data_IF_854702254054
#
_entry.id   IF_854702254054
#
_cell.length_a   1.000
_cell.length_b   1.000
_cell.length_c   1.000
_cell.angle_alpha   90.00
_cell.angle_beta   90.00
_cell.angle_gamma   90.00
#
_symmetry.space_group_name_H-M   'P 1'
#
loop_
_entity.id
_entity.type
_entity.pdbx_description
1 polymer ?
#
# COMPACT_ATOMS: atom_id res chain seq x y z
N UNK A 1 -12.74 -9.14 27.34
CA UNK A 1 -11.28 -9.57 26.93
C UNK A 1 -10.68 -8.33 27.21
N UNK A 2 -9.06 -8.12 26.89
CA UNK A 2 -8.29 -7.23 26.77
C UNK A 2 -8.69 -6.17 25.90
N UNK A 3 -7.96 -4.76 26.22
CA UNK A 3 -7.85 -3.91 25.13
C UNK A 3 -6.92 -3.69 24.19
N UNK A 4 -6.81 -3.45 23.15
CA UNK A 4 -5.64 -3.32 21.77
C UNK A 4 -5.54 -2.08 21.39
N UNK A 5 -4.33 -1.88 20.95
CA UNK A 5 -3.86 -0.33 20.98
C UNK A 5 -2.78 -0.58 19.44
N UNK A 6 -3.61 0.00 19.02
CA UNK A 6 -3.11 0.35 17.67
C UNK A 6 -2.31 1.64 17.19
N UNK A 7 -1.30 1.79 16.86
CA UNK A 7 -0.44 3.12 16.77
C UNK A 7 0.10 3.22 15.52
N UNK A 8 0.29 4.47 15.30
CA UNK A 8 0.73 4.99 14.27
C UNK A 8 2.00 5.83 14.22
N UNK A 9 3.20 6.15 13.20
CA UNK A 9 3.98 6.51 13.19
C UNK A 9 3.82 8.17 12.55
N UNK A 10 2.55 8.24 12.05
CA UNK A 10 2.26 9.39 11.59
C UNK A 10 0.79 10.18 12.13
N UNK A 11 0.36 11.69 11.71
CA UNK A 11 -0.58 12.45 12.47
C UNK A 11 -1.83 11.46 11.66
N UNK A 12 -3.07 11.37 12.37
CA UNK A 12 -4.24 11.38 12.12
C UNK A 12 -4.88 11.67 10.54
N UNK A 13 -5.48 10.93 9.69
CA UNK A 13 -6.54 10.99 8.72
C UNK A 13 -4.75 11.65 7.82
N UNK A 14 -3.74 11.56 7.73
CA UNK A 14 -2.69 11.80 7.21
C UNK A 14 -2.60 11.68 5.64
N UNK A 15 -3.80 10.78 4.88
CA UNK A 15 -3.42 10.48 3.70
C UNK A 15 -4.44 9.40 3.23
N UNK A 16 -4.34 8.82 1.77
CA UNK A 16 -5.04 7.83 1.97
C UNK A 16 -4.25 6.27 2.05
N UNK A 17 -3.48 6.36 2.13
CA UNK A 17 -2.83 4.84 2.81
C UNK A 17 -3.01 4.68 3.96
N UNK A 18 -3.04 5.42 5.07
CA UNK A 18 -3.27 5.61 6.29
C UNK A 18 -4.84 5.63 7.05
N UNK A 19 -5.51 5.96 5.92
CA UNK A 19 -6.40 5.51 6.44
C UNK A 19 -7.41 4.43 5.74
N UNK A 20 -7.27 3.57 5.16
CA UNK A 20 -7.24 2.59 4.13
C UNK A 20 -6.40 1.49 5.20
N UNK A 21 -5.43 1.50 5.97
CA UNK A 21 -5.10 0.52 7.14
C UNK A 21 -5.41 0.89 8.43
N UNK A 22 -5.97 2.33 8.48
CA UNK A 22 -7.28 2.29 9.86
C UNK A 22 -8.24 1.26 9.55
N UNK A 23 -9.48 1.35 8.35
CA UNK A 23 -9.90 0.51 8.15
C UNK A 23 -10.36 -0.89 8.48
N UNK A 24 -8.73 -1.69 8.09
CA UNK A 24 -8.57 -2.89 7.81
C UNK A 24 -8.05 -3.07 9.26
N UNK A 25 -7.23 -2.42 9.89
CA UNK A 25 -7.09 -2.73 11.27
C UNK A 25 -7.78 -2.56 12.34
N UNK A 26 -9.23 -1.72 12.42
CA UNK A 26 -9.98 -1.72 13.14
C UNK A 26 -11.03 -2.91 13.12
N UNK A 27 -11.01 -3.40 11.62
CA UNK A 27 -11.76 -4.32 11.10
C UNK A 27 -11.27 -5.84 12.22
N UNK A 28 -9.84 -5.75 11.91
CA UNK A 28 -9.25 -7.07 12.34
C UNK A 28 -9.10 -6.66 13.96
N UNK A 29 -8.62 -6.09 14.46
CA UNK A 29 -9.13 -5.76 16.26
C UNK A 29 -10.81 -5.90 16.89
N UNK A 30 -12.01 -5.37 15.65
CA UNK A 30 -12.93 -6.09 16.66
C UNK A 30 -13.09 -7.47 16.16
N UNK A 31 -12.73 -8.32 15.35
CA UNK A 31 -12.71 -10.03 15.39
C UNK A 31 -11.74 -10.09 16.55
N UNK A 32 -10.78 -9.59 17.08
CA UNK A 32 -10.24 -9.93 18.43
C UNK A 32 -10.68 -9.45 19.97
N UNK A 33 -11.52 -8.58 19.61
CA UNK A 33 -11.89 -8.55 20.91
C UNK A 33 -13.57 -8.27 20.63
N UNK A 34 -14.19 -8.23 20.06
CA UNK A 34 -15.88 -7.80 20.07
C UNK A 34 -16.72 -6.86 20.37
N UNK A 35 -15.78 -5.83 20.53
CA UNK A 35 -16.09 -4.55 21.19
C UNK A 35 -15.24 -3.40 20.99
N UNK A 36 -15.86 -2.19 20.05
CA UNK A 36 -15.24 -1.23 19.51
C UNK A 36 -14.89 -0.39 20.97
N UNK A 37 -14.94 -0.45 21.92
CA UNK A 37 -14.73 0.14 23.24
C UNK A 37 -13.21 -0.32 23.86
N UNK A 38 -13.15 -1.60 23.37
CA UNK A 38 -11.57 -1.66 23.72
C UNK A 38 -10.81 -1.59 22.51
N UNK A 39 -11.00 -1.22 21.71
CA UNK A 39 -10.07 -0.23 20.05
C UNK A 39 -9.56 1.16 20.60
N UNK A 40 -8.47 1.23 20.72
CA UNK A 40 -8.17 2.31 20.83
C UNK A 40 -7.03 2.45 19.79
N UNK A 41 -6.91 3.73 19.12
CA UNK A 41 -6.26 4.73 18.20
C UNK A 41 -4.96 5.34 18.56
N UNK A 42 -3.69 5.52 18.34
CA UNK A 42 -2.53 6.26 18.19
C UNK A 42 -2.23 6.84 17.48
N UNK A 43 -1.99 8.22 17.35
CA UNK A 43 -1.47 9.07 16.62
C UNK A 43 -0.48 10.02 16.81
N UNK A 44 0.60 10.27 16.25
CA UNK A 44 1.95 11.21 16.24
C UNK A 44 0.93 12.73 16.88
N UNK A 45 0.30 12.84 16.18
CA UNK A 45 -0.62 14.59 16.17
C UNK A 45 -2.17 13.90 15.86
N UNK A 46 -3.02 14.27 16.34
CA UNK A 46 -4.54 14.32 16.11
C UNK A 46 -4.96 15.19 15.50
N UNK A 47 -4.49 16.38 15.03
CA UNK A 47 -5.31 17.20 14.25
C UNK A 47 -5.90 17.15 13.11
N UNK A 48 -5.28 16.27 12.88
CA UNK A 48 -5.89 16.00 11.23
C UNK A 48 -7.67 15.46 11.37
N UNK A 49 -7.89 15.61 12.75
CA UNK A 49 -9.18 15.28 13.18
C UNK A 49 -9.13 13.67 13.07
N UNK A 50 -10.81 12.80 13.30
CA UNK A 50 -11.04 11.78 12.73
C UNK A 50 -11.00 11.34 10.78
N UNK A 51 -10.20 9.53 10.88
CA UNK A 51 -10.69 9.69 9.72
C UNK A 51 -11.88 8.88 9.45
N UNK A 52 -12.58 8.73 8.15
CA UNK A 52 -13.67 8.60 7.62
C UNK A 52 -13.61 7.02 7.56
N UNK A 53 -12.71 6.32 7.64
CA UNK A 53 -12.65 4.77 7.48
C UNK A 53 -12.83 4.46 8.74
N UNK A 54 -12.92 4.85 10.03
CA UNK A 54 -12.67 4.28 11.32
C UNK A 54 -14.36 4.29 11.95
N UNK A 55 -14.82 3.47 12.27
CA UNK A 55 -16.22 2.93 12.97
C UNK A 55 -16.42 4.38 13.61
N UNK A 56 -17.70 4.66 13.88
CA UNK A 56 -18.46 5.54 14.69
C UNK A 56 -18.19 5.26 16.43
N UNK A 57 -18.25 4.14 17.03
CA UNK A 57 -17.84 3.39 18.25
C UNK A 57 -16.54 3.49 18.59
N UNK A 58 -15.27 4.06 17.80
CA UNK A 58 -14.06 3.85 18.36
C UNK A 58 -13.95 5.03 18.79
N UNK A 59 -14.28 5.49 20.03
CA UNK A 59 -14.33 6.93 20.50
C UNK A 59 -12.71 7.01 20.70
N UNK A 60 -12.01 5.88 21.26
CA UNK A 60 -10.36 6.33 22.23
C UNK A 60 -9.59 6.35 20.80
N UNK A 61 -9.46 7.64 20.73
CA UNK A 61 -8.42 8.49 19.94
C UNK A 61 -7.24 9.15 20.58
N UNK A 62 -6.00 8.79 20.89
CA UNK A 62 -5.17 9.21 21.08
C UNK A 62 -3.84 9.97 20.79
N UNK A 63 -3.43 11.06 21.46
CA UNK A 63 -1.91 11.64 20.93
C UNK A 63 -1.20 10.70 21.46
N UNK A 64 -0.33 9.91 20.76
CA UNK A 64 0.91 9.26 21.41
C UNK A 64 2.10 9.15 20.30
N UNK A 65 3.12 9.81 20.21
CA UNK A 65 4.47 9.63 20.11
C UNK A 65 5.30 8.42 20.39
N UNK A 66 5.56 6.76 20.10
CA UNK A 66 6.28 6.10 20.19
C UNK A 66 8.24 6.07 20.65
N UNK A 67 8.30 7.18 19.80
CA UNK A 67 9.60 7.55 19.53
C UNK A 67 9.86 8.72 20.53
N UNK A 68 9.12 9.46 20.82
CA UNK A 68 9.38 10.25 22.50
C UNK A 68 10.44 9.61 23.38
N UNK A 69 11.14 10.77 24.35
CA UNK A 69 11.84 9.71 25.01
C UNK A 69 11.28 10.84 26.40
N UNK A 70 10.54 12.06 26.23
CA UNK A 70 10.23 12.81 27.77
C UNK A 70 9.07 12.08 28.48
N UNK A 71 9.32 12.41 30.10
CA UNK A 71 8.79 11.48 30.85
C UNK A 71 7.33 11.91 31.00
N UNK A 72 6.50 12.60 30.79
CA UNK A 72 5.19 13.00 30.44
C UNK A 72 4.98 12.13 29.43
N UNK A 73 4.92 12.13 28.18
CA UNK A 73 4.87 10.95 27.40
C UNK A 73 4.49 9.36 28.14
N UNK A 74 6.12 9.27 28.37
CA UNK A 74 5.95 7.88 29.18
C UNK A 74 5.11 7.38 29.89
N UNK A 75 4.87 8.80 31.12
CA UNK A 75 4.33 8.48 32.28
C UNK A 75 2.12 7.71 31.56
N UNK A 76 2.39 8.94 30.78
CA UNK A 76 0.90 9.13 29.86
C UNK A 76 0.55 7.76 29.34
N UNK A 77 1.87 7.33 28.10
CA UNK A 77 1.21 5.79 28.06
C UNK A 77 1.01 5.18 29.01
N UNK A 78 1.56 4.68 30.07
CA UNK A 78 1.76 3.81 30.98
C UNK A 78 0.80 4.03 31.81
N UNK A 79 0.11 4.96 32.39
CA UNK A 79 -0.88 5.11 33.17
C UNK A 79 -2.69 4.18 31.85
N UNK A 80 -2.35 4.87 30.88
CA UNK A 80 -3.42 4.80 29.38
C UNK A 80 -3.60 3.11 29.67
N UNK A 81 -2.18 2.37 28.89
CA UNK A 81 -2.56 0.70 28.85
C UNK A 81 -3.14 0.45 30.26
N UNK A 82 -2.92 0.80 31.36
CA UNK A 82 -3.20 0.03 32.62
C UNK A 82 -4.74 0.64 32.77
N UNK A 83 -4.86 1.66 32.66
CA UNK A 83 -6.40 2.26 33.25
C UNK A 83 -7.50 1.65 32.00
N UNK A 84 -7.10 0.93 31.10
CA UNK A 84 -8.21 0.61 29.74
C UNK A 84 -7.69 -0.93 29.36
N UNK A 85 -6.81 -1.48 30.07
CA UNK A 85 -6.24 -2.80 30.57
C UNK A 85 -5.78 -3.54 29.07
N UNK A 86 -4.89 -2.18 28.62
CA UNK A 86 -4.60 -3.13 27.27
C UNK A 86 -3.49 -3.85 27.37
N UNK A 87 -3.44 -5.29 26.66
CA UNK A 87 -2.86 -5.68 26.64
C UNK A 87 -1.92 -6.75 25.28
N UNK A 88 -2.37 -5.85 24.44
CA UNK A 88 -2.31 -6.04 22.90
C UNK A 88 -1.61 -5.00 22.51
N UNK A 89 -0.07 -4.58 21.69
CA UNK A 89 -0.26 -3.13 21.30
C UNK A 89 0.15 -4.34 19.43
N UNK A 90 -0.41 -3.13 18.26
CA UNK A 90 -0.40 -3.07 17.08
C UNK A 90 0.11 -1.61 15.97
N UNK A 91 1.55 -1.91 15.88
CA UNK A 91 1.85 -0.57 15.42
C UNK A 91 2.00 -0.59 14.01
N UNK A 92 1.91 0.66 13.46
CA UNK A 92 2.64 0.72 12.05
C UNK A 92 3.84 1.37 11.87
N UNK A 93 4.44 0.82 10.81
CA UNK A 93 6.28 0.90 10.92
C UNK A 93 7.02 1.33 11.64
N UNK A 94 7.07 0.09 13.04
CA UNK A 94 7.35 0.56 14.34
C UNK A 94 8.64 -0.37 14.30
N UNK A 95 9.85 0.36 14.44
CA UNK A 95 11.09 -0.29 14.19
C UNK A 95 11.62 -1.43 15.50
N UNK A 96 12.98 -1.92 15.57
CA UNK A 96 13.38 -2.82 16.80
C UNK A 96 12.93 -2.23 17.82
N UNK A 97 13.48 -0.64 18.04
CA UNK A 97 13.84 -0.03 19.05
C UNK A 97 12.86 1.31 19.15
N UNK A 98 12.45 1.56 20.36
CA UNK A 98 11.39 2.75 20.71
C UNK A 98 11.50 2.78 22.32
N UNK A 99 11.66 3.96 22.58
CA UNK A 99 11.73 4.15 24.13
C UNK A 99 10.58 3.89 24.92
N UNK A 100 9.32 3.75 24.20
CA UNK A 100 7.83 3.44 25.05
C UNK A 100 8.06 2.13 25.08
N UNK A 101 8.49 1.14 24.46
CA UNK A 101 8.40 -0.27 24.40
C UNK A 101 8.30 -0.84 26.27
N UNK A 102 9.60 -0.51 26.30
CA UNK A 102 10.10 -1.09 27.89
C UNK A 102 8.62 -0.42 28.75
N UNK A 103 8.02 0.76 28.87
CA UNK A 103 7.29 1.00 29.67
C UNK A 103 5.91 0.85 29.27
N UNK A 104 5.36 0.67 28.37
CA UNK A 104 4.44 -0.49 27.48
C UNK A 104 4.21 -1.57 27.93
N UNK A 105 5.72 -2.21 27.94
CA UNK A 105 5.66 -3.67 28.67
C UNK A 105 5.20 -3.88 29.76
N UNK A 106 5.72 -3.18 30.83
CA UNK A 106 5.79 -2.77 32.24
C UNK A 106 4.22 -1.79 32.77
N UNK A 107 3.88 -1.63 31.85
CA UNK A 107 2.23 -1.34 32.47
C UNK A 107 1.41 -2.47 32.03
N UNK A 108 1.47 -3.71 31.19
CA UNK A 108 0.87 -4.76 31.19
C UNK A 108 0.93 -5.10 29.40
N UNK A 109 1.18 -4.18 28.55
CA UNK A 109 1.53 -4.71 26.99
C UNK A 109 2.17 -6.12 26.99
N UNK A 110 1.71 -7.39 26.92
CA UNK A 110 2.15 -8.29 26.65
C UNK A 110 2.82 -8.87 25.33
N UNK A 111 2.22 -8.64 24.31
CA UNK A 111 2.11 -8.13 22.67
C UNK A 111 2.29 -7.22 22.21
N UNK A 112 3.72 -7.34 21.39
CA UNK A 112 3.54 -6.46 20.26
C UNK A 112 3.77 -6.70 19.45
N UNK A 113 3.13 -5.89 17.97
CA UNK A 113 2.80 -6.80 16.81
C UNK A 113 3.82 -5.19 16.20
N UNK A 114 4.63 -5.12 15.08
CA UNK A 114 5.10 -4.48 14.10
C UNK A 114 4.39 -4.58 12.59
N UNK A 115 3.33 -4.45 11.84
CA UNK A 115 3.21 -3.78 10.98
C UNK A 115 3.79 -3.14 9.60
N UNK A 116 4.78 -3.78 8.67
CA UNK A 116 5.21 -2.81 8.45
C UNK A 116 5.43 -2.77 6.66
N UNK A 117 5.06 -1.49 6.39
CA UNK A 117 4.85 -0.67 5.06
C UNK A 117 5.53 -0.36 4.08
N UNK A 118 7.55 -0.26 4.83
CA UNK A 118 8.58 0.31 4.08
C UNK A 118 9.40 -0.40 4.42
N UNK A 119 10.85 -0.18 3.43
CA UNK A 119 11.89 -1.09 3.92
C UNK A 119 12.67 -0.76 5.05
N UNK A 120 12.99 -1.96 5.49
CA UNK A 120 13.56 -1.56 7.33
C UNK A 120 15.18 -1.13 7.30
N UNK A 121 15.73 -1.70 6.09
CA UNK A 121 17.06 -1.59 5.94
C UNK A 121 17.14 -1.46 4.63
N UNK A 122 18.74 -1.55 4.13
CA UNK A 122 19.31 -1.83 2.90
C UNK A 122 19.70 -3.02 3.13
N UNK A 123 19.39 -4.00 2.23
CA UNK A 123 20.08 -5.39 2.24
C UNK A 123 21.62 -5.24 2.76
N UNK A 124 22.22 -6.47 3.73
CA UNK A 124 23.38 -6.19 4.26
C UNK A 124 24.15 -8.04 4.21
N UNK A 125 25.06 -8.07 4.49
CA UNK A 125 25.95 -9.28 4.22
C UNK A 125 27.34 -9.42 4.94
N UNK A 126 27.53 -10.53 5.37
CA UNK A 126 28.95 -11.01 6.21
C UNK A 126 28.72 -10.38 7.69
N UNK A 127 30.06 -9.95 8.29
CA UNK A 127 30.26 -8.68 9.41
C UNK A 127 29.05 -7.89 9.38
N UNK A 128 28.48 -7.01 8.30
CA UNK A 128 27.77 -6.13 8.86
C UNK A 128 26.30 -6.58 8.76
N UNK A 129 25.70 -7.97 8.44
CA UNK A 129 24.72 -8.38 9.00
C UNK A 129 24.52 -8.84 10.21
N UNK A 130 25.66 -10.11 10.43
CA UNK A 130 26.01 -10.15 11.71
C UNK A 130 25.83 -9.75 13.22
N UNK A 131 26.21 -8.05 12.76
CA UNK A 131 26.45 -6.95 13.84
C UNK A 131 25.35 -6.79 14.23
N UNK A 132 23.81 -6.46 13.04
CA UNK A 132 22.64 -6.30 12.52
C UNK A 132 21.93 -7.75 14.09
N UNK A 133 22.30 -8.35 13.32
CA UNK A 133 21.87 -9.64 14.06
C UNK A 133 21.92 -10.02 15.63
N UNK A 134 23.06 -9.68 15.81
CA UNK A 134 23.66 -9.18 17.39
C UNK A 134 23.13 -8.16 17.96
N UNK A 135 22.67 -6.99 17.35
CA UNK A 135 21.78 -5.79 17.88
C UNK A 135 20.15 -6.17 18.01
N UNK A 136 19.73 -7.13 17.21
CA UNK A 136 17.98 -7.42 16.99
C UNK A 136 17.95 -8.34 18.59
N UNK A 137 18.97 -9.15 18.45
CA UNK A 137 19.33 -10.18 19.72
C UNK A 137 19.28 -9.73 21.37
N UNK A 138 20.21 -8.23 21.55
CA UNK A 138 20.39 -7.70 22.24
C UNK A 138 18.62 -6.84 22.99
N UNK A 139 17.85 -6.97 21.67
CA UNK A 139 16.70 -5.96 21.76
C UNK A 139 16.03 -6.30 23.01
N UNK A 140 15.83 -6.27 23.89
CA UNK A 140 15.05 -6.90 24.86
C UNK A 140 13.05 -6.24 24.92
N UNK A 141 12.89 -5.51 24.43
CA UNK A 141 11.80 -5.29 24.41
C UNK A 141 11.63 -4.87 23.34
N UNK A 142 11.92 -5.26 22.05
CA UNK A 142 11.01 -5.04 20.69
C UNK A 142 10.03 -5.77 20.63
N UNK A 143 9.32 -5.37 19.26
CA UNK A 143 7.76 -6.58 18.97
C UNK A 143 8.45 -7.49 18.59
N UNK A 144 7.39 -8.54 19.20
CA UNK A 144 7.33 -10.01 19.40
C UNK A 144 7.12 -10.45 18.22
N UNK A 145 6.49 -10.00 16.80
CA UNK A 145 6.45 -10.28 15.71
C UNK A 145 6.67 -8.90 14.52
N UNK A 146 6.78 -9.07 13.48
CA UNK A 146 6.94 -8.08 12.35
C UNK A 146 5.95 -9.11 11.36
N UNK A 147 5.19 -8.14 10.73
CA UNK A 147 4.47 -8.26 9.39
C UNK A 147 4.58 -7.29 8.44
N UNK A 148 5.09 -8.14 7.11
CA UNK A 148 5.13 -7.06 6.07
C UNK A 148 3.96 -7.48 5.11
N UNK A 149 4.07 -6.33 4.10
CA UNK A 149 3.25 -6.70 2.79
C UNK A 149 3.78 -7.70 1.86
N UNK A 150 5.23 -7.93 1.64
CA UNK A 150 5.34 -8.44 0.81
C UNK A 150 6.92 -9.45 1.34
N UNK A 151 7.34 -10.30 0.52
CA UNK A 151 8.50 -11.15 0.37
C UNK A 151 9.58 -9.96 0.66
N UNK A 152 9.49 -9.02 -0.99
CA UNK A 152 10.55 -8.09 -0.76
C UNK A 152 10.42 -7.44 0.37
N UNK A 153 9.88 -6.73 1.23
CA UNK A 153 9.41 -6.26 2.51
C UNK A 153 10.40 -7.13 3.04
N UNK A 154 10.11 -8.01 3.71
CA UNK A 154 10.63 -9.45 4.85
C UNK A 154 11.76 -9.80 4.22
N UNK A 155 12.31 -9.52 2.98
CA UNK A 155 13.61 -9.39 2.82
C UNK A 155 14.63 -8.41 3.39
N UNK A 156 13.90 -6.99 3.74
CA UNK A 156 15.13 -5.92 3.67
C UNK A 156 14.86 -6.26 5.72
N UNK A 157 14.05 -6.90 6.13
CA UNK A 157 14.05 -6.91 7.52
C UNK A 157 15.11 -8.28 8.21
N UNK A 158 15.23 -9.50 7.53
CA UNK A 158 15.54 -10.42 7.73
C UNK A 158 17.13 -10.67 6.83
N UNK A 159 17.52 -10.33 5.74
CA UNK A 159 18.72 -9.71 5.43
C UNK A 159 19.55 -8.45 5.58
N UNK A 160 18.19 -7.12 5.46
CA UNK A 160 18.86 -6.06 5.68
C UNK A 160 19.38 -5.70 7.27
N UNK A 161 17.94 -5.70 8.35
CA UNK A 161 18.00 -5.26 9.28
C UNK A 161 18.46 -6.47 10.34
N UNK A 162 18.48 -7.24 10.40
CA UNK A 162 18.75 -9.27 11.07
C UNK A 162 17.70 -9.37 11.78
N UNK A 163 16.12 -9.19 11.65
CA UNK A 163 15.46 -10.03 12.43
C UNK A 163 15.43 -11.81 11.83
N UNK A 164 15.09 -12.24 13.08
CA UNK A 164 14.85 -13.62 12.32
C UNK A 164 13.84 -14.08 12.11
N UNK A 165 14.12 -15.06 10.81
CA UNK A 165 12.55 -15.86 10.27
C UNK A 165 11.51 -15.57 10.70
N UNK A 166 11.10 -16.50 11.82
CA UNK A 166 10.70 -17.27 12.65
C UNK A 166 9.61 -16.04 13.21
N UNK A 167 10.62 -14.46 13.23
CA UNK A 167 9.63 -13.52 14.01
C UNK A 167 9.31 -13.00 13.01
N UNK A 168 8.89 -13.75 11.76
CA UNK A 168 8.22 -12.41 10.44
C UNK A 168 7.43 -12.81 9.76
N UNK A 169 6.10 -12.80 9.17
CA UNK A 169 5.62 -13.03 8.31
C UNK A 169 5.18 -12.03 6.96
N UNK A 170 4.60 -12.85 6.44
CA UNK A 170 3.86 -11.59 4.77
C UNK A 170 2.43 -11.92 5.40
N UNK A 171 1.95 -10.67 4.94
CA UNK A 171 0.42 -10.21 4.77
C UNK A 171 0.00 -9.67 3.71
N UNK A 172 -0.37 -9.98 2.29
CA UNK A 172 -0.25 -9.12 1.62
C UNK A 172 -1.75 -8.27 2.00
N UNK A 173 -1.62 -7.01 1.31
CA UNK A 173 -2.57 -5.74 1.42
C UNK A 173 -3.90 -6.34 0.77
N UNK A 174 -5.06 -5.94 1.30
CA UNK A 174 -6.35 -6.21 0.66
C UNK A 174 -7.19 -4.84 0.13
N UNK A 175 -7.85 -4.93 -1.19
CA UNK A 175 -8.59 -4.15 -1.29
C UNK A 175 -10.37 -4.56 -1.19
N UNK A 176 -11.09 -3.80 -1.14
CA UNK A 176 -12.51 -3.92 -0.71
C UNK A 176 -13.10 -4.08 -2.51
N UNK A 177 -13.49 -5.50 -2.68
CA UNK A 177 -13.99 -5.51 -4.23
C UNK A 177 -15.15 -5.50 -4.50
N UNK A 178 -16.23 -4.40 -3.03
CA UNK A 178 -17.17 -3.92 -4.03
C UNK A 178 -17.27 -2.40 -4.30
N UNK A 179 -16.11 -1.94 -3.31
CA UNK A 179 -16.03 -0.56 -4.32
C UNK A 179 -15.48 -0.76 -5.42
N UNK A 180 -14.06 -1.69 -5.66
CA UNK A 180 -13.45 -1.74 -7.09
C UNK A 180 -13.66 -3.46 -7.55
N UNK A 181 -15.17 -3.13 -8.11
CA UNK A 181 -15.46 -3.84 -9.20
C UNK A 181 -15.99 -3.23 -10.70
N UNK A 182 -15.65 -4.02 -11.80
CA UNK A 182 -15.76 -3.60 -13.00
C UNK A 182 -17.82 -3.38 -13.01
N UNK A 183 -17.77 -2.63 -14.24
CA UNK A 183 -18.70 -1.97 -14.34
C UNK A 183 -20.27 -3.15 -15.41
N UNK A 184 -21.12 -3.63 -15.34
CA UNK A 184 -21.78 -4.12 -15.76
C UNK A 184 -22.12 -3.81 -17.13
N UNK A 185 -21.94 -2.54 -17.72
CA UNK A 185 -22.31 -1.89 -18.49
C UNK A 185 -20.75 -1.11 -19.03
N UNK A 186 -21.02 -0.52 -20.36
CA UNK A 186 -19.53 -0.16 -20.82
C UNK A 186 -20.10 1.40 -20.05
N UNK A 187 -18.74 2.20 -19.93
CA UNK A 187 -18.72 3.08 -18.26
C UNK A 187 -17.86 3.97 -19.15
N UNK A 188 -18.05 5.43 -19.47
CA UNK A 188 -17.58 6.21 -20.11
C UNK A 188 -17.22 7.54 -18.93
N UNK A 189 -17.23 6.92 -17.48
CA UNK A 189 -17.01 8.50 -16.89
C UNK A 189 -15.50 8.86 -16.67
N UNK A 190 -14.54 8.31 -17.09
CA UNK A 190 -13.07 8.75 -17.00
C UNK A 190 -13.25 9.35 -18.21
N UNK A 191 -13.33 9.04 -19.30
CA UNK A 191 -13.85 9.86 -20.54
C UNK A 191 -14.39 11.14 -20.89
N UNK A 192 -15.82 11.20 -19.92
CA UNK A 192 -16.51 12.66 -19.94
C UNK A 192 -15.80 13.47 -18.99
N UNK A 193 -15.67 12.76 -17.69
CA UNK A 193 -14.73 13.79 -16.60
C UNK A 193 -13.45 14.25 -17.40
N UNK A 194 -12.83 14.05 -18.20
CA UNK A 194 -11.53 14.52 -18.80
C UNK A 194 -11.54 14.76 -19.67
N UNK A 195 -12.84 14.76 -20.37
CA UNK A 195 -13.08 15.53 -22.10
C UNK A 195 -11.76 14.41 -22.92
N UNK A 196 -11.94 13.45 -22.57
CA UNK A 196 -10.63 12.06 -23.25
C UNK A 196 -12.40 11.35 -24.39
N UNK A 197 -11.96 11.53 -25.89
CA UNK A 197 -12.62 10.83 -26.43
C UNK A 197 -13.26 9.01 -26.41
N UNK A 198 -14.33 8.78 -26.45
CA UNK A 198 -14.82 7.27 -26.30
C UNK A 198 -14.05 6.61 -26.79
N UNK A 199 -13.67 6.48 -28.12
CA UNK A 199 -13.16 5.40 -28.89
C UNK A 199 -11.30 5.41 -28.32
N UNK A 200 -10.84 6.05 -27.52
CA UNK A 200 -9.41 5.88 -26.52
C UNK A 200 -9.83 5.38 -25.96
N UNK A 201 -8.67 3.83 -25.63
CA UNK A 201 -8.49 2.73 -24.45
C UNK A 201 -7.30 4.03 -23.38
N UNK A 202 -7.97 3.85 -22.44
CA UNK A 202 -7.47 4.76 -20.83
C UNK A 202 -6.37 3.63 -20.29
N UNK A 203 -4.91 3.96 -20.36
CA UNK A 203 -4.00 3.23 -19.64
C UNK A 203 -4.22 4.07 -18.33
N UNK A 204 -4.22 3.45 -17.19
CA UNK A 204 -4.65 4.58 -16.22
C UNK A 204 -3.60 3.96 -15.03
N UNK A 205 -2.64 5.23 -14.12
CA UNK A 205 -1.82 5.42 -13.38
C UNK A 205 -2.52 6.11 -12.11
N UNK A 206 -1.87 5.72 -10.77
CA UNK A 206 -2.57 6.23 -9.36
C UNK A 206 -1.55 5.85 -8.64
N UNK A 207 -0.89 7.34 -8.32
CA UNK A 207 0.33 7.16 -7.17
C UNK A 207 0.67 8.86 -7.02
N UNK A 208 1.37 8.81 -5.81
CA UNK A 208 2.35 10.13 -5.86
C UNK A 208 3.14 9.90 -6.94
N UNK A 209 2.97 11.19 -7.70
CA UNK A 209 4.15 11.81 -8.70
C UNK A 209 5.81 11.66 -7.92
N UNK A 210 6.15 10.92 -6.91
CA UNK A 210 7.69 10.96 -6.71
C UNK A 210 8.78 10.03 -7.97
N UNK A 211 9.69 10.69 -7.94
CA UNK A 211 10.45 10.29 -9.21
C UNK A 211 11.02 8.63 -8.92
N UNK A 212 10.74 8.08 -7.93
CA UNK A 212 10.66 6.30 -7.73
C UNK A 212 9.48 5.62 -8.13
N UNK A 213 8.38 6.39 -8.62
CA UNK A 213 7.32 5.66 -8.90
C UNK A 213 7.34 6.07 -10.33
N UNK A 214 8.24 6.68 -11.22
CA UNK A 214 8.28 6.38 -12.77
C UNK A 214 7.52 6.97 -13.31
N UNK A 215 6.52 8.12 -13.05
CA UNK A 215 5.78 8.28 -14.10
C UNK A 215 6.60 9.26 -15.83
N UNK A 216 7.77 9.46 -15.59
CA UNK A 216 8.76 9.89 -16.40
C UNK A 216 8.62 9.03 -17.56
N UNK A 217 8.60 7.23 -16.73
CA UNK A 217 9.02 6.35 -17.78
C UNK A 217 7.28 5.95 -18.17
N UNK A 218 6.23 6.19 -17.81
CA UNK A 218 4.42 6.43 -18.35
C UNK A 218 4.59 7.44 -19.61
N UNK A 219 5.11 8.64 -19.28
CA UNK A 219 5.34 9.66 -20.46
C UNK A 219 6.28 8.97 -21.23
N UNK A 220 7.60 8.44 -21.20
CA UNK A 220 8.10 8.25 -22.28
C UNK A 220 7.42 7.09 -23.10
N UNK A 221 6.92 6.28 -22.50
CA UNK A 221 6.20 4.97 -23.06
C UNK A 221 5.07 5.75 -23.76
N UNK A 222 3.92 6.71 -23.29
CA UNK A 222 3.45 7.42 -24.17
C UNK A 222 3.44 8.08 -25.38
N UNK A 223 4.77 8.75 -25.51
CA UNK A 223 5.53 9.53 -26.36
C UNK A 223 6.15 8.56 -27.12
N UNK A 224 6.57 7.59 -26.83
CA UNK A 224 6.57 5.92 -27.90
C UNK A 224 5.84 5.49 -28.71
N UNK A 225 4.51 5.47 -28.11
CA UNK A 225 3.54 4.66 -28.56
C UNK A 225 2.72 5.96 -29.93
N UNK A 226 2.17 7.13 -29.27
CA UNK A 226 1.90 8.02 -30.44
C UNK A 226 2.75 8.42 -31.29
N UNK A 227 3.96 9.09 -30.66
CA UNK A 227 5.12 9.81 -31.90
C UNK A 227 5.69 9.02 -32.88
N UNK A 228 5.93 7.58 -32.34
CA UNK A 228 6.38 6.53 -33.21
C UNK A 228 5.92 5.66 -33.66
N UNK A 229 5.05 4.73 -32.89
CA UNK A 229 4.08 4.06 -33.48
C UNK A 229 2.81 4.46 -33.98
N UNK A 230 2.81 5.39 -34.17
CA UNK A 230 1.53 6.34 -34.17
C UNK A 230 -0.37 5.69 -33.68
N UNK A 231 -0.25 5.21 -32.39
CA UNK A 231 -1.55 4.58 -31.92
C UNK A 231 -1.91 5.64 -31.11
N UNK A 232 -2.54 6.30 -31.70
CA UNK A 232 -3.66 7.54 -31.51
C UNK A 232 -5.01 6.64 -30.83
N UNK A 233 -5.21 5.48 -30.85
CA UNK A 233 -6.49 4.82 -29.94
C UNK A 233 -5.93 4.42 -28.79
N UNK A 234 -5.27 5.36 -27.93
CA UNK A 234 -4.65 5.13 -26.73
C UNK A 234 -4.59 6.45 -25.92
N UNK A 235 -5.06 6.70 -24.57
CA UNK A 235 -4.75 7.27 -24.11
C UNK A 235 -3.96 6.92 -22.53
N UNK A 236 -3.56 8.27 -21.88
CA UNK A 236 -3.19 7.74 -20.63
C UNK A 236 -3.25 8.55 -19.42
N UNK A 237 -4.32 7.95 -18.41
CA UNK A 237 -4.33 9.30 -17.36
C UNK A 237 -3.90 8.84 -15.98
N UNK A 238 -3.42 9.59 -15.65
CA UNK A 238 -2.21 9.63 -14.71
C UNK A 238 -3.03 10.73 -13.64
N UNK A 239 -3.21 9.95 -12.20
CA UNK A 239 -3.82 10.70 -11.13
C UNK A 239 -2.63 10.34 -9.92
N UNK A 240 -2.96 11.56 -8.56
CA UNK A 240 -2.36 11.46 -7.33
C UNK A 240 -1.62 12.99 -7.13
N UNK A 241 -0.97 12.94 -5.79
CA UNK A 241 -0.49 13.60 -5.71
C UNK A 241 0.96 14.31 -6.13
N UNK A 242 0.99 15.57 -5.76
CA UNK A 242 2.45 16.85 -6.36
C UNK A 242 1.65 16.95 -8.08
N UNK A 243 0.64 17.28 -8.15
CA UNK A 243 0.57 18.19 -9.25
C UNK A 243 1.21 19.28 -9.95
N UNK A 244 2.27 19.97 -9.12
CA UNK A 244 3.53 20.73 -9.07
C UNK A 244 4.15 20.40 -10.10
N UNK A 245 4.47 18.88 -9.76
CA UNK A 245 5.43 18.35 -11.30
C UNK A 245 5.00 18.12 -12.62
N UNK A 246 3.65 17.97 -12.43
CA UNK A 246 3.35 17.89 -13.70
C UNK A 246 3.66 18.28 -14.85
N UNK A 247 3.84 19.48 -15.04
CA UNK A 247 4.70 20.37 -16.34
C UNK A 247 6.16 20.09 -16.56
N UNK A 248 6.89 19.47 -15.54
CA UNK A 248 8.21 18.60 -15.34
C UNK A 248 8.58 17.63 -16.25
N UNK A 249 7.18 16.86 -15.93
CA UNK A 249 6.94 15.49 -16.10
C UNK A 249 6.58 15.53 -17.57
N UNK A 250 5.76 16.27 -17.98
CA UNK A 250 5.36 16.24 -19.13
C UNK A 250 6.75 16.61 -20.58
N UNK A 251 7.96 17.54 -20.48
CA UNK A 251 8.81 18.06 -21.08
C UNK A 251 9.17 17.05 -22.06
N UNK A 252 8.93 15.83 -22.01
CA UNK A 252 9.32 14.74 -23.17
C UNK A 252 8.35 14.56 -23.76
N UNK A 253 6.96 15.06 -23.75
CA UNK A 253 5.48 14.86 -24.87
C UNK A 253 5.21 16.46 -25.26
N UNK A 254 6.30 17.12 -24.97
CA UNK A 254 5.58 19.04 -24.77
C UNK A 254 5.97 19.11 -26.50
N UNK A 255 4.88 20.09 -27.02
CA UNK A 255 4.89 20.15 -28.50
C UNK A 255 4.58 18.77 -29.49
N UNK A 256 4.48 17.98 -29.23
CA UNK A 256 4.54 17.00 -29.91
C UNK A 256 2.54 16.31 -30.06
N UNK A 257 2.54 15.26 -30.43
CA UNK A 257 1.22 14.35 -30.21
C UNK A 257 0.76 13.61 -29.60
N UNK A 258 2.01 12.99 -28.53
CA UNK A 258 1.68 12.56 -27.00
C UNK A 258 1.03 13.22 -26.10
N UNK A 259 1.63 14.49 -26.25
CA UNK A 259 0.86 15.88 -25.71
C UNK A 259 -0.89 15.62 -25.27
N UNK A 260 -1.59 15.36 -26.26
CA UNK A 260 -2.70 15.72 -26.59
C UNK A 260 -3.72 14.40 -26.14
N UNK A 261 -2.67 13.28 -25.75
CA UNK A 261 -2.63 11.78 -25.09
C UNK A 261 -2.61 11.46 -24.05
N UNK A 262 -1.79 12.39 -23.16
CA UNK A 262 -1.77 12.52 -21.27
C UNK A 262 -2.48 13.45 -20.63
N UNK A 263 -3.67 12.76 -19.69
CA UNK A 263 -3.78 13.68 -18.62
C UNK A 263 -3.67 13.66 -17.16
N UNK A 264 -3.21 14.72 -16.90
CA UNK A 264 -2.80 14.64 -15.84
C UNK A 264 -4.06 14.95 -14.45
N UNK A 265 -4.63 14.24 -14.08
CA UNK A 265 -5.88 14.40 -13.95
C UNK A 265 -6.12 15.10 -12.24
N UNK A 266 -4.68 15.31 -11.19
CA UNK A 266 -5.15 15.79 -10.19
C UNK A 266 -4.82 14.71 -8.89
N UNK A 267 -5.18 14.90 -7.62
CA UNK A 267 -5.87 14.09 -6.57
C UNK A 267 -7.19 13.79 -7.17
N UNK A 268 -7.54 12.36 -6.61
CA UNK A 268 -8.55 11.96 -7.28
C UNK A 268 -9.55 11.02 -5.88
N UNK A 269 -10.91 11.52 -5.46
CA UNK A 269 -11.28 10.05 -4.69
C UNK A 269 -12.10 9.59 -5.35
N UNK A 270 -12.98 9.77 -6.36
CA UNK A 270 -13.20 8.94 -7.18
C UNK A 270 -13.03 7.67 -7.55
N UNK A 271 -11.54 7.42 -8.05
CA UNK A 271 -10.82 6.22 -8.53
C UNK A 271 -11.56 5.07 -8.55
N UNK A 272 -12.39 4.42 -7.86
CA UNK A 272 -13.07 3.27 -8.22
C UNK A 272 -13.54 3.93 -9.22
N UNK A 273 -14.78 4.74 -9.67
CA UNK A 273 -15.62 5.14 -10.83
C UNK A 273 -14.86 5.22 -12.10
N UNK A 274 -13.66 6.20 -12.17
CA UNK A 274 -12.43 6.07 -12.98
C UNK A 274 -12.05 5.41 -13.71
N UNK A 275 -11.67 4.20 -12.89
CA UNK A 275 -11.46 2.63 -13.24
C UNK A 275 -11.91 1.42 -14.06
N UNK A 276 -13.45 1.86 -14.06
CA UNK A 276 -14.30 1.47 -14.84
C UNK A 276 -14.40 1.64 -16.32
N UNK A 277 -14.05 2.75 -16.73
CA UNK A 277 -13.98 3.21 -17.95
C UNK A 277 -12.50 2.93 -18.62
N UNK A 278 -11.42 2.42 -17.92
CA UNK A 278 -10.18 2.17 -18.10
C UNK A 278 -10.13 1.00 -18.56
N UNK A 279 -8.71 0.62 -20.05
CA UNK A 279 -8.45 -0.40 -20.59
C UNK A 279 -7.49 -1.57 -19.69
N UNK A 280 -6.50 -0.83 -19.46
CA UNK A 280 -5.11 -1.33 -18.30
C UNK A 280 -4.70 -0.62 -17.81
N UNK A 281 -4.24 -0.94 -16.45
CA UNK A 281 -2.84 -0.01 -15.57
C UNK A 281 -1.69 -0.27 -15.65
N UNK A 282 -1.22 0.74 -15.16
CA UNK A 282 0.20 0.69 -15.24
C UNK A 282 0.94 1.22 -13.74
N UNK A 283 2.05 1.03 -13.61
CA UNK A 283 2.86 0.57 -12.77
C UNK A 283 4.33 0.70 -12.98
N UNK A 284 4.84 2.38 -12.90
CA UNK A 284 6.48 1.70 -13.63
C UNK A 284 7.51 2.48 -12.75
N UNK A 285 6.82 1.63 -11.19
CA UNK A 285 8.11 2.47 -10.33
C UNK A 285 10.07 1.95 -10.68
N UNK A 286 10.89 2.96 -10.16
CA UNK A 286 11.73 2.65 -10.64
C UNK A 286 12.99 2.72 -9.42
N UNK A 287 12.22 2.46 -8.22
CA UNK A 287 12.89 2.19 -7.30
C UNK A 287 12.24 1.46 -6.33
N UNK A 288 12.43 1.02 -4.93
CA UNK A 288 11.59 0.16 -3.88
C UNK A 288 9.82 0.66 -4.35
N UNK A 289 9.30 -0.35 -3.85
CA UNK A 289 7.29 -0.50 -4.19
C UNK A 289 7.63 -1.45 -3.00
N UNK A 290 6.61 -1.29 -2.03
CA UNK A 290 6.06 -2.56 -1.04
C UNK A 290 5.33 -3.35 -1.50
N UNK A 291 4.13 -3.05 -1.74
CA UNK A 291 2.82 -3.66 -2.31
C UNK A 291 2.42 -2.50 -2.83
N UNK A 292 1.60 -2.80 -4.30
CA UNK A 292 1.30 -1.68 -4.99
C UNK A 292 -0.02 -1.46 -4.85
N UNK A 293 -0.73 -1.28 -4.28
CA UNK A 293 -2.34 -1.30 -3.41
C UNK A 293 -3.47 -0.89 -4.97
N UNK A 294 -2.80 0.17 -5.51
CA UNK A 294 -3.41 0.64 -7.19
C UNK A 294 -3.26 -0.32 -8.03
N UNK A 295 -2.42 -1.25 -7.94
CA UNK A 295 -2.19 -2.21 -9.11
C UNK A 295 -3.21 -3.68 -8.28
N UNK A 296 -3.55 -3.62 -7.07
CA UNK A 296 -4.63 -4.45 -6.59
C UNK A 296 -5.58 -4.28 -6.66
N UNK A 297 -6.13 -2.51 -6.70
CA UNK A 297 -7.19 -1.97 -6.54
C UNK A 297 -8.15 -1.85 -8.73
N UNK A 298 -6.82 -2.07 -9.47
CA UNK A 298 -7.01 -2.16 -10.93
C UNK A 298 -7.50 -3.77 -11.39
N UNK A 299 -6.62 -4.62 -10.55
CA UNK A 299 -6.77 -5.77 -10.71
C UNK A 299 -8.13 -6.26 -10.15
N UNK A 300 -8.93 -5.73 -9.15
CA UNK A 300 -10.25 -6.22 -8.19
C UNK A 300 -11.15 -5.16 -9.50
N UNK A 301 -10.61 -3.97 -10.38
CA UNK A 301 -11.90 -3.90 -11.23
C UNK A 301 -12.00 -4.99 -12.44
N UNK A 302 -11.20 -5.40 -13.15
CA UNK A 302 -11.01 -6.49 -13.94
C UNK A 302 -9.78 -5.62 -14.87
N UNK A 303 -8.82 -5.23 -14.41
CA UNK A 303 -7.84 -4.74 -15.33
C UNK A 303 -6.58 -4.98 -15.34
N UNK A 304 -6.10 -5.63 -16.33
CA UNK A 304 -4.74 -6.52 -16.13
C UNK A 304 -3.88 -5.30 -16.16
N UNK A 305 -2.76 -5.35 -15.29
CA UNK A 305 -2.09 -4.56 -14.96
C UNK A 305 -0.32 -4.25 -15.91
N UNK A 306 -0.05 -4.10 -15.54
CA UNK A 306 1.87 -3.48 -16.15
C UNK A 306 2.44 -3.10 -14.98
N UNK A 307 3.55 -3.51 -14.76
CA UNK A 307 4.69 -2.92 -13.89
C UNK A 307 5.68 -3.29 -14.30
N UNK A 308 6.44 -2.70 -13.25
CA UNK A 308 8.12 -2.50 -13.50
C UNK A 308 8.29 -3.80 -12.44
N UNK A 309 9.33 -4.73 -13.01
CA UNK A 309 10.20 -5.89 -12.24
C UNK A 309 10.87 -5.34 -11.22
N UNK A 310 10.44 -5.18 -10.00
CA UNK A 310 10.42 -4.56 -8.38
C UNK A 310 10.23 -6.27 -7.62
N UNK A 311 10.54 -6.27 -6.80
CA UNK A 311 10.45 -7.59 -5.86
C UNK A 311 8.57 -7.45 -5.30
N UNK A 312 8.16 -5.99 -4.71
CA UNK A 312 6.70 -5.95 -4.36
C UNK A 312 5.74 -5.91 -5.63
N UNK A 313 6.18 -5.39 -6.63
CA UNK A 313 5.09 -5.01 -7.86
C UNK A 313 5.23 -6.57 -8.29
N UNK A 314 6.26 -7.55 -8.31
CA UNK A 314 5.92 -8.67 -9.05
C UNK A 314 5.40 -9.79 -7.93
N UNK A 315 4.98 -9.25 -6.96
CA UNK A 315 4.06 -10.15 -5.97
C UNK A 315 2.62 -9.81 -5.99
N UNK A 316 2.45 -8.87 -6.48
CA UNK A 316 1.30 -8.27 -6.96
C UNK A 316 0.65 -8.41 -7.55
N UNK A 317 1.37 -8.72 -9.07
CA UNK A 317 0.78 -8.93 -10.61
C UNK A 317 1.49 -10.47 -10.86
N UNK A 318 1.09 -11.40 -11.19
CA UNK A 318 1.88 -12.93 -12.01
C UNK A 318 1.39 -12.79 -13.55
N UNK A 319 2.16 -13.10 -13.91
CA UNK A 319 2.34 -13.39 -15.69
C UNK A 319 0.60 -13.62 -16.02
N UNK A 320 0.15 -14.47 -15.28
CA UNK A 320 -1.68 -14.39 -15.79
C UNK A 320 -2.69 -13.46 -15.46
N UNK A 321 -2.16 -12.21 -14.84
CA UNK A 321 -3.01 -11.39 -14.20
C UNK A 321 -2.32 -10.02 -14.74
N UNK A 322 -1.30 -9.97 -15.05
CA UNK A 322 -0.08 -8.34 -15.91
C UNK A 322 0.88 -9.12 -16.59
N UNK A 323 1.58 -8.02 -16.75
CA UNK A 323 2.56 -7.76 -17.75
C UNK A 323 3.70 -7.40 -16.79
N UNK A 324 5.45 -7.66 -17.09
CA UNK A 324 6.16 -6.87 -16.08
C UNK A 324 7.69 -6.58 -16.76
N UNK A 325 8.07 -5.66 -16.89
CA UNK A 325 9.18 -4.96 -17.41
C UNK A 325 10.23 -4.23 -16.61
N UNK A 326 11.29 -4.16 -17.09
CA UNK A 326 12.65 -3.72 -16.75
C UNK A 326 12.38 -2.22 -16.09
N UNK A 327 12.25 -1.97 -14.87
CA UNK A 327 12.17 -0.23 -14.31
C UNK A 327 13.32 0.24 -15.32
N UNK A 328 12.38 1.33 -15.78
CA UNK A 328 12.82 2.46 -16.68
C UNK A 328 12.88 2.44 -18.12
N UNK A 329 12.52 1.00 -18.28
CA UNK A 329 12.48 0.17 -19.91
C UNK A 329 11.22 1.13 -20.32
N UNK A 330 11.13 1.59 -20.64
CA UNK A 330 9.50 2.39 -20.84
C UNK A 330 9.35 1.89 -22.99
N UNK A 331 10.62 1.31 -23.43
CA UNK A 331 10.03 0.38 -24.56
C UNK A 331 9.60 -1.13 -24.72
N UNK A 332 10.20 -1.67 -23.60
CA UNK A 332 9.37 -2.87 -23.04
C UNK A 332 7.96 -2.75 -22.55
N UNK A 333 7.72 -1.64 -21.49
CA UNK A 333 6.33 -0.90 -21.64
C UNK A 333 5.38 -0.92 -22.66
N UNK A 334 6.04 -0.26 -23.59
CA UNK A 334 5.24 0.25 -24.93
C UNK A 334 4.84 -1.43 -25.84
N UNK A 335 5.26 -2.02 -26.07
CA UNK A 335 5.51 -3.19 -26.20
C UNK A 335 4.43 -3.97 -25.48
N UNK A 336 4.30 -3.86 -24.40
CA UNK A 336 3.07 -4.73 -23.62
C UNK A 336 1.87 -4.12 -23.41
N UNK A 337 1.91 -2.67 -23.78
CA UNK A 337 0.54 -1.63 -24.16
C UNK A 337 0.19 -1.76 -25.43
N UNK A 338 1.09 -1.90 -26.61
CA UNK A 338 0.87 -2.30 -28.12
C UNK A 338 0.04 -3.42 -27.78
N UNK A 339 0.58 -4.80 -27.42
CA UNK A 339 0.00 -6.11 -27.31
C UNK A 339 -1.42 -6.15 -27.12
N UNK A 340 -1.67 -5.59 -25.76
CA UNK A 340 -3.07 -5.62 -25.02
C UNK A 340 -3.63 -4.77 -25.69
N UNK A 341 -3.17 -3.98 -27.03
CA UNK A 341 -4.31 -2.97 -27.91
C UNK A 341 -4.25 -3.96 -28.90
N UNK A 342 -3.64 -4.70 -29.70
CA UNK A 342 -3.73 -5.55 -30.31
C UNK A 342 -4.39 -6.82 -30.43
N UNK A 343 -4.35 -7.31 -29.21
CA UNK A 343 -4.90 -8.56 -28.51
C UNK A 343 -6.04 -8.39 -27.72
N UNK A 344 -7.43 -8.06 -28.03
CA UNK A 344 -8.46 -7.59 -27.15
C UNK A 344 -8.55 -8.40 -25.94
N UNK A 345 -9.01 -10.20 -26.46
CA UNK A 345 -9.05 -11.32 -26.02
C UNK A 345 -8.08 -12.09 -24.72
N UNK A 346 -7.09 -11.29 -25.34
CA UNK A 346 -5.59 -11.83 -24.43
C UNK A 346 -5.77 -10.81 -23.12
N UNK A 347 -6.44 -9.61 -23.29
CA UNK A 347 -6.62 -8.37 -22.39
C UNK A 347 -7.65 -8.91 -21.58
N UNK A 348 -8.62 -9.18 -21.95
CA UNK A 348 -9.77 -10.24 -21.04
C UNK A 348 -9.67 -11.05 -20.51
N UNK A 349 -8.96 -12.07 -21.10
CA UNK A 349 -8.46 -13.31 -19.94
C UNK A 349 -7.63 -12.69 -19.01
N UNK A 350 -6.86 -12.09 -19.24
CA UNK A 350 -6.03 -11.75 -18.25
C UNK A 350 -7.36 -10.32 -17.01
N UNK A 351 -7.37 -9.71 -17.55
CA UNK A 351 -8.16 -8.97 -16.57
C UNK A 351 -9.33 -9.90 -15.32
N UNK A 352 -9.70 -10.79 -16.21
CA UNK A 352 -10.87 -11.73 -15.72
C UNK A 352 -9.81 -12.53 -14.49
N UNK A 353 -8.58 -12.57 -15.14
CA UNK A 353 -7.94 -13.38 -14.07
C UNK A 353 -7.42 -12.73 -13.16
N UNK A 354 -7.00 -11.51 -13.24
CA UNK A 354 -6.44 -10.59 -12.23
C UNK A 354 -7.42 -10.10 -10.71
N UNK A 355 -8.83 -9.97 -11.20
CA UNK A 355 -9.86 -9.90 -10.52
C UNK A 355 -9.88 -11.35 -9.83
N UNK A 356 -9.90 -12.11 -10.25
CA UNK A 356 -10.07 -13.70 -9.40
C UNK A 356 -9.00 -13.70 -8.54
N UNK A 357 -7.70 -13.14 -8.64
CA UNK A 357 -6.97 -13.51 -7.53
C UNK A 357 -7.54 -12.73 -6.50
N UNK A 358 -7.70 -11.55 -6.88
CA UNK A 358 -7.91 -10.63 -5.55
C UNK A 358 -9.32 -10.83 -4.65
N UNK A 359 -9.78 -11.65 -5.29
CA UNK A 359 -11.11 -12.07 -4.55
C UNK A 359 -10.84 -13.34 -3.94
N UNK A 360 -9.74 -13.62 -4.45
CA UNK A 360 -9.12 -15.36 -3.81
C UNK A 360 -8.49 -15.10 -2.75
N UNK A 361 -7.65 -14.09 -2.30
CA UNK A 361 -6.59 -13.85 -1.27
C UNK A 361 -6.19 -12.42 -1.32
N UNK A 362 -6.88 -11.16 -1.51
CA UNK A 362 -6.77 -9.57 -1.98
C UNK A 362 -7.49 -8.90 -1.42
N UNK A 363 -8.44 -9.27 -0.25
CA UNK A 363 -9.40 -8.64 0.24
C UNK A 363 -8.83 -8.42 1.48
N UNK A 364 -10.29 -7.24 1.94
CA UNK A 364 -10.36 -6.33 3.08
C UNK A 364 -10.52 -7.39 4.32
N UNK A 365 -11.40 -8.53 3.62
CA UNK A 365 -11.58 -9.67 4.55
C UNK A 365 -10.10 -10.61 5.06
N UNK A 366 -9.80 -11.22 3.79
CA UNK A 366 -8.67 -12.07 3.86
C UNK A 366 -7.75 -11.18 4.74
N UNK A 367 -7.26 -10.22 4.28
CA UNK A 367 -5.90 -9.27 4.71
C UNK A 367 -6.48 -9.35 6.72
N UNK A 368 -7.32 -8.97 7.06
CA UNK A 368 -8.18 -8.45 8.19
C UNK A 368 -8.00 -10.08 9.15
N UNK A 369 -8.22 -11.05 8.23
CA UNK A 369 -8.19 -12.35 9.02
C UNK A 369 -7.30 -12.49 9.12
N UNK A 370 -6.24 -12.23 8.00
CA UNK A 370 -5.03 -13.66 8.28
C UNK A 370 -3.86 -12.48 9.51
N UNK A 371 -4.43 -10.88 9.39
CA UNK A 371 -3.63 -10.25 10.54
C UNK A 371 -3.88 -11.04 12.25
N UNK A 372 -5.65 -11.10 12.04
CA UNK A 372 -6.03 -11.56 13.08
C UNK A 372 -5.90 -13.06 13.78
N UNK A 373 -5.23 -13.92 12.54
CA UNK A 373 -4.55 -15.67 13.23
C UNK A 373 -3.58 -14.88 13.91
N UNK A 374 -2.27 -14.18 13.33
CA UNK A 374 -0.70 -13.74 13.37
C UNK A 374 -1.44 -13.65 15.03
N UNK A 375 -1.89 -12.41 15.05
CA UNK A 375 -2.51 -11.46 16.85
C UNK A 375 -2.68 -12.78 17.41
N UNK A 376 -3.99 -13.59 17.60
CA UNK A 376 -4.47 -14.59 18.15
C UNK A 376 -3.05 -15.31 18.98
N UNK A 377 -2.35 -16.21 18.07
CA UNK A 377 -1.02 -16.26 18.21
C UNK A 377 -0.20 -16.04 19.18
N UNK A 378 0.07 -14.40 19.34
CA UNK A 378 1.11 -14.28 19.82
C UNK A 378 0.75 -13.16 21.18
N UNK A 379 -0.80 -13.28 21.24
CA UNK A 379 -1.43 -12.19 22.36
C UNK A 379 -2.07 -14.06 23.35
N UNK A 380 -2.55 -15.04 22.39
CA UNK A 380 -3.66 -15.78 23.71
C UNK A 380 -2.89 -17.34 23.68
N UNK A 381 -1.82 -17.98 22.89
CA UNK A 381 -1.64 -19.22 23.04
C UNK A 381 0.10 -19.23 22.98
N UNK A 382 0.34 -18.44 24.06
CA UNK A 382 1.42 -18.28 24.59
C UNK A 382 1.92 -19.36 25.81
#
# INVERSE_FOLDING_TARGET
>A
MPGILIFFHNSSNSGFASRRHEGTFSKMAFNIVGDYKKIHFAYTDTSGGRSSTLPTEIVNIIQFDSAKQDSTSLKFISQYIKNNNITVGFGFDQPVRRPAYKVMRKAGMHCLISYVGAPMSSLNSGLKLFIKRLDVKLSRYQPDHYIFQSEGMRKTATHGRGIPVHKTSVVLSGTDPERYKPSEIIDYYAHDTFKINHDKKIVFFSGNMESRKGVDVIVKTAAELINKRRRFDVHFLLVGNRWDQAEKLMEVAKNTEAEKHITFGGYRDDVPKLLRSCYAGIIASTGWDSYPMSAVEMAATGLPVMVSDLPGLREAVTPDTGLHFPPGDYLTAADHIQKLLDCPNERETMGKAARKAVLASQTVEHQAKSLETIIRRYAFER
#
